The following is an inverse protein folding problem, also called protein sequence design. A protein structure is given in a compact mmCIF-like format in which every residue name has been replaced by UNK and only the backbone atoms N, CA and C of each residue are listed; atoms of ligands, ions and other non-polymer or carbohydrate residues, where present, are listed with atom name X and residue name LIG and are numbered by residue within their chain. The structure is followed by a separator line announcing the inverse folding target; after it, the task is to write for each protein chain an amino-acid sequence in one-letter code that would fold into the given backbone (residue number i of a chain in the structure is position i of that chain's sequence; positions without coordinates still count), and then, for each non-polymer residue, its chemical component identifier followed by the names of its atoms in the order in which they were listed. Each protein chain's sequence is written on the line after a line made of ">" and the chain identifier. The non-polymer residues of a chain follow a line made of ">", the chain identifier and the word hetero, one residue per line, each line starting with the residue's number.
data_IF_025813855845
#
_entry.id   IF_025813855845
#
_cell.length_a   1.000
_cell.length_b   1.000
_cell.length_c   1.000
_cell.angle_alpha   90.00
_cell.angle_beta   90.00
_cell.angle_gamma   90.00
#
_symmetry.space_group_name_H-M   'P 1'
#
loop_
_entity.id
_entity.type
_entity.pdbx_description
1 polymer ?
#
# COMPACT_ATOMS: atom_id res chain seq x y z
N UNK A 1 12.56 -9.53 8.69
CA UNK A 1 13.16 -9.01 7.82
C UNK A 1 14.50 -9.07 7.87
N UNK A 2 14.83 -9.91 6.31
CA UNK A 2 16.46 -10.06 6.09
C UNK A 2 16.97 -9.22 4.71
N UNK A 3 18.24 -8.44 5.13
CA UNK A 3 18.77 -8.67 4.02
C UNK A 3 20.19 -9.15 3.57
N UNK A 4 20.12 -9.77 2.34
CA UNK A 4 20.95 -10.65 1.65
C UNK A 4 21.84 -9.92 0.75
N UNK A 5 23.07 -9.97 0.68
CA UNK A 5 23.84 -9.47 -0.35
C UNK A 5 24.49 -10.59 -0.81
N UNK A 6 23.63 -11.12 -2.08
CA UNK A 6 24.06 -12.34 -2.86
C UNK A 6 25.14 -12.32 -3.55
N UNK A 7 25.38 -11.02 -4.06
CA UNK A 7 27.29 -10.78 -4.54
C UNK A 7 26.99 -9.06 -4.67
N UNK A 8 28.41 -8.53 -5.18
CA UNK A 8 28.32 -6.79 -5.50
C UNK A 8 27.36 -5.90 -5.90
N UNK A 9 26.79 -6.91 -6.99
CA UNK A 9 25.54 -6.43 -7.67
C UNK A 9 24.30 -6.57 -7.42
N UNK A 10 23.92 -7.76 -6.82
CA UNK A 10 22.48 -8.25 -6.10
C UNK A 10 22.39 -7.96 -4.70
N UNK A 11 21.43 -6.75 -4.65
CA UNK A 11 20.70 -7.01 -3.09
C UNK A 11 19.31 -7.83 -3.15
N UNK A 12 19.27 -8.39 -2.31
CA UNK A 12 17.46 -8.79 -2.43
C UNK A 12 16.93 -8.75 -0.45
N UNK A 13 16.17 -8.27 -0.42
CA UNK A 13 15.47 -8.01 0.88
C UNK A 13 13.97 -8.52 1.01
N UNK A 14 14.36 -9.10 2.25
CA UNK A 14 12.52 -10.00 2.17
C UNK A 14 12.04 -10.31 3.58
N UNK A 15 10.83 -10.11 3.54
CA UNK A 15 10.18 -9.53 5.27
C UNK A 15 8.62 -10.19 5.51
N UNK A 16 8.51 -10.92 5.94
CA UNK A 16 7.27 -11.27 6.34
C UNK A 16 6.31 -10.96 7.50
N UNK A 17 5.38 -10.31 7.69
CA UNK A 17 4.64 -9.78 8.47
C UNK A 17 3.45 -10.39 9.04
N UNK A 18 3.16 -11.28 10.25
CA UNK A 18 1.77 -11.79 10.45
C UNK A 18 1.16 -11.26 11.64
N UNK A 19 -0.35 -10.58 11.26
CA UNK A 19 -1.37 -9.81 11.89
C UNK A 19 -2.19 -10.87 11.82
N UNK A 20 -2.72 -10.91 13.51
CA UNK A 20 -4.06 -11.19 14.12
C UNK A 20 -4.55 -10.02 14.86
N UNK A 21 -5.37 -10.12 14.44
CA UNK A 21 -7.03 -9.17 14.54
C UNK A 21 -8.29 -9.80 14.66
N UNK A 22 -8.23 -9.60 16.59
CA UNK A 22 -9.50 -10.37 16.75
C UNK A 22 -10.30 -9.04 17.45
N UNK A 23 -11.90 -8.89 17.27
CA UNK A 23 -12.73 -8.47 17.08
C UNK A 23 -14.38 -9.21 17.31
N UNK A 24 -14.75 -8.93 17.83
CA UNK A 24 -16.19 -9.70 18.46
C UNK A 24 -16.48 -11.09 18.46
N UNK A 25 -15.18 -11.59 19.15
CA UNK A 25 -15.09 -13.20 19.02
C UNK A 25 -14.66 -13.76 17.72
N UNK A 26 -14.25 -13.16 16.74
CA UNK A 26 -13.57 -13.28 15.17
C UNK A 26 -12.40 -12.73 14.91
N UNK A 27 -11.28 -13.83 14.80
CA UNK A 27 -9.82 -13.48 14.37
C UNK A 27 -9.98 -13.63 13.14
N UNK A 28 -9.50 -12.20 12.42
CA UNK A 28 -8.84 -12.06 10.95
C UNK A 28 -7.20 -12.04 11.14
N UNK A 29 -6.51 -12.74 10.23
CA UNK A 29 -5.01 -13.36 10.11
C UNK A 29 -4.62 -12.54 8.79
N UNK A 30 -4.18 -11.86 8.50
CA UNK A 30 -3.10 -11.40 7.67
C UNK A 30 -1.79 -11.94 7.95
N UNK A 31 -1.46 -12.14 6.54
CA UNK A 31 0.16 -12.39 6.14
C UNK A 31 0.46 -11.65 4.75
N UNK A 32 1.73 -10.71 5.38
CA UNK A 32 1.97 -9.75 4.66
C UNK A 32 3.60 -9.50 4.21
N UNK A 33 3.72 -10.53 3.55
CA UNK A 33 5.09 -10.74 2.49
C UNK A 33 5.42 -9.51 1.95
N UNK A 34 6.59 -9.06 2.49
CA UNK A 34 7.28 -7.98 1.15
C UNK A 34 8.58 -8.25 0.64
N UNK A 35 9.01 -8.18 -0.21
CA UNK A 35 9.81 -8.65 -1.23
C UNK A 35 10.98 -7.49 -2.02
N UNK A 36 11.95 -7.11 -2.19
CA UNK A 36 12.38 -6.30 -2.82
C UNK A 36 13.65 -6.57 -3.32
N UNK A 37 14.48 -6.57 -4.15
CA UNK A 37 15.31 -6.98 -5.13
C UNK A 37 16.22 -5.48 -6.01
N UNK A 38 17.71 -5.29 -6.02
CA UNK A 38 18.16 -4.31 -6.06
C UNK A 38 19.07 -4.98 -7.14
N UNK A 39 19.49 -4.80 -8.41
CA UNK A 39 20.61 -5.44 -9.38
C UNK A 39 21.23 -3.75 -9.73
N UNK A 40 22.44 -3.24 -9.44
CA UNK A 40 23.68 -2.72 -9.96
C UNK A 40 23.53 -3.31 -11.70
N UNK A 41 23.74 -2.20 -12.43
CA UNK A 41 24.19 -2.48 -14.04
C UNK A 41 25.65 -2.41 -13.37
N UNK A 42 26.04 -0.50 -12.89
CA UNK A 42 26.67 -0.43 -12.72
C UNK A 42 26.96 0.55 -11.59
N UNK A 43 28.27 1.66 -10.54
CA UNK A 43 27.93 1.95 -9.99
C UNK A 43 27.36 3.13 -9.33
N UNK A 44 26.62 3.96 -10.80
CA UNK A 44 25.57 4.68 -10.98
C UNK A 44 24.24 4.44 -11.54
N UNK A 45 24.33 3.03 -12.03
CA UNK A 45 22.82 2.59 -12.46
C UNK A 45 22.15 1.20 -11.49
N UNK A 46 21.13 1.26 -11.01
CA UNK A 46 20.73 0.34 -10.42
C UNK A 46 19.21 0.04 -11.37
N UNK A 47 18.64 -0.84 -11.06
CA UNK A 47 17.18 -1.57 -11.30
C UNK A 47 17.14 -2.19 -10.13
N UNK A 48 15.65 -1.73 -9.65
CA UNK A 48 14.72 -2.12 -8.23
C UNK A 48 13.42 -2.89 -8.54
N UNK A 49 13.38 -4.01 -8.33
CA UNK A 49 11.80 -4.45 -8.54
C UNK A 49 11.58 -4.54 -6.75
N UNK A 50 10.27 -4.87 -6.63
CA UNK A 50 9.65 -5.36 -5.55
C UNK A 50 8.12 -5.26 -5.28
N UNK A 51 7.77 -5.97 -4.61
CA UNK A 51 6.53 -6.44 -4.10
C UNK A 51 5.94 -6.46 -2.94
N UNK A 52 4.72 -6.13 -2.92
CA UNK A 52 4.59 -5.71 -0.87
C UNK A 52 3.20 -6.17 -0.92
N UNK A 53 2.51 -7.01 0.21
CA UNK A 53 1.09 -6.89 0.38
C UNK A 53 0.97 -6.18 2.01
N UNK A 54 -0.03 -5.31 2.35
CA UNK A 54 -0.29 -4.95 2.98
C UNK A 54 -2.00 -5.24 3.37
N UNK A 55 -2.23 -5.33 4.51
CA UNK A 55 -3.60 -5.24 5.17
C UNK A 55 -4.06 -3.93 6.59
N UNK A 56 -5.49 -3.51 5.98
CA UNK A 56 -5.66 -2.17 7.09
C UNK A 56 -6.94 -2.77 7.56
N UNK A 57 -6.81 -2.72 8.67
CA UNK A 57 -8.02 -3.07 9.75
C UNK A 57 -8.73 -2.32 10.24
N UNK A 58 -8.53 -0.83 9.96
CA UNK A 58 -9.21 0.45 10.70
C UNK A 58 -9.63 1.64 9.47
N UNK A 59 -10.52 1.31 9.43
CA UNK A 59 -11.12 2.86 7.85
C UNK A 59 -11.53 3.99 8.71
N UNK A 60 -11.00 5.01 7.73
CA UNK A 60 -11.97 6.39 8.45
C UNK A 60 -12.76 6.47 6.84
N UNK A 61 -14.05 6.44 7.28
CA UNK A 61 -15.28 6.34 6.51
C UNK A 61 -16.28 7.91 6.65
N UNK A 62 -15.80 8.64 5.61
CA UNK A 62 -16.15 10.03 5.52
C UNK A 62 -16.96 10.14 4.98
N UNK A 63 -18.39 10.66 5.29
CA UNK A 63 -19.84 11.17 4.91
C UNK A 63 -19.46 12.09 4.09
N UNK A 64 -18.57 13.14 3.54
CA UNK A 64 -18.91 14.05 2.72
C UNK A 64 -17.42 14.09 1.80
N UNK A 65 -17.35 14.61 0.58
CA UNK A 65 -16.58 15.34 0.16
C UNK A 65 -15.26 15.96 0.53
N UNK A 66 -15.80 16.70 2.04
CA UNK A 66 -15.14 17.91 3.12
C UNK A 66 -14.88 17.10 4.03
N UNK A 67 -13.81 16.90 4.65
CA UNK A 67 -13.49 16.42 6.10
C UNK A 67 -14.53 17.30 7.07
N UNK A 68 -15.42 16.58 8.07
CA UNK A 68 -16.34 17.44 8.32
C UNK A 68 -16.32 16.23 10.17
N UNK A 69 -16.53 17.31 11.27
CA UNK A 69 -15.87 16.78 12.57
C UNK A 69 -16.89 15.64 12.75
N UNK A 70 -17.87 15.07 11.75
CA UNK A 70 -18.59 14.01 11.96
C UNK A 70 -17.93 12.58 10.95
N UNK A 71 -16.43 12.81 10.70
CA UNK A 71 -15.86 11.92 10.11
C UNK A 71 -15.51 10.52 11.36
N UNK A 72 -16.15 9.44 11.14
CA UNK A 72 -16.19 8.44 11.95
C UNK A 72 -14.88 7.41 11.66
N UNK A 73 -13.79 6.95 12.43
CA UNK A 73 -13.45 5.65 12.55
C UNK A 73 -14.15 4.72 12.60
N UNK A 74 -13.80 3.66 11.36
CA UNK A 74 -14.59 2.29 11.88
C UNK A 74 -14.20 0.66 11.68
N UNK A 75 -14.09 0.54 12.90
CA UNK A 75 -12.60 -0.59 12.75
C UNK A 75 -13.70 -1.83 11.95
N UNK A 76 -12.86 -2.60 11.53
CA UNK A 76 -13.38 -4.06 10.44
C UNK A 76 -14.59 -4.63 11.53
N UNK A 77 -15.64 -4.93 11.49
CA UNK A 77 -16.23 -5.90 11.37
C UNK A 77 -16.47 -7.31 11.66
N UNK A 78 -17.46 -8.14 12.20
CA UNK A 78 -17.72 -9.79 11.65
C UNK A 78 -17.94 -9.70 10.39
N UNK A 79 -19.06 -8.31 9.33
CA UNK A 79 -19.37 -8.70 7.95
C UNK A 79 -18.08 -7.81 7.13
N UNK A 80 -17.50 -7.14 7.82
CA UNK A 80 -16.58 -6.34 7.08
C UNK A 80 -15.15 -7.38 7.20
N UNK A 81 -14.68 -7.69 6.30
CA UNK A 81 -13.20 -7.91 6.23
C UNK A 81 -11.95 -7.25 6.32
N UNK A 82 -10.69 -7.44 6.47
CA UNK A 82 -9.68 -6.17 6.41
C UNK A 82 -9.57 -5.33 5.21
N UNK A 83 -9.30 -4.89 4.44
CA UNK A 83 -9.26 -4.09 3.21
C UNK A 83 -7.43 -4.95 3.16
N UNK A 84 -7.10 -4.89 1.82
CA UNK A 84 -6.20 -5.90 1.17
C UNK A 84 -5.59 -5.41 0.29
N UNK A 85 -3.97 -4.71 0.23
CA UNK A 85 -3.33 -4.01 -1.06
C UNK A 85 -2.44 -5.18 -1.41
N UNK A 86 -1.92 -5.36 -2.27
CA UNK A 86 -1.14 -5.66 -3.13
C UNK A 86 -0.36 -4.66 -4.21
N UNK A 87 0.89 -4.55 -3.97
CA UNK A 87 1.56 -4.00 -4.67
C UNK A 87 3.13 -4.36 -5.52
N UNK A 88 2.87 -4.28 -7.00
CA UNK A 88 4.31 -3.94 -7.52
C UNK A 88 4.79 -2.94 -8.34
N UNK A 89 6.30 -3.17 -8.25
CA UNK A 89 6.38 -1.74 -8.60
C UNK A 89 8.14 -2.24 -9.19
N UNK A 90 8.40 -1.12 -9.96
CA UNK A 90 9.46 -1.98 -10.73
C UNK A 90 10.22 -0.60 -11.05
N UNK A 91 11.81 0.24 -11.05
CA UNK A 91 12.56 0.72 -11.49
C UNK A 91 13.78 1.15 -11.52
N UNK A 92 13.98 2.20 -12.10
CA UNK A 92 15.45 2.21 -12.71
C UNK A 92 15.93 4.01 -11.93
N UNK A 93 17.10 3.86 -11.77
CA UNK A 93 17.71 4.97 -10.60
C UNK A 93 18.96 5.42 -11.19
N UNK A 94 19.03 6.43 -11.34
CA UNK A 94 20.55 6.88 -12.03
C UNK A 94 21.11 7.81 -10.94
N UNK A 95 22.72 7.74 -10.49
CA UNK A 95 23.24 8.78 -9.72
C UNK A 95 24.36 8.92 -10.64
N UNK A 96 24.69 10.36 -10.03
CA UNK A 96 25.81 10.97 -11.49
C UNK A 96 27.01 10.53 -10.62
N UNK A 97 28.07 10.27 -11.18
CA UNK A 97 29.50 9.64 -10.44
C UNK A 97 30.05 10.42 -9.20
N UNK A 98 29.74 11.90 -9.52
CA UNK A 98 30.08 12.68 -8.35
C UNK A 98 29.30 12.65 -7.31
N UNK A 99 27.98 11.91 -7.25
CA UNK A 99 26.88 12.14 -6.75
C UNK A 99 26.17 13.21 -6.24
N UNK A 100 26.47 14.01 -7.08
CA UNK A 100 25.52 15.45 -6.75
C UNK A 100 24.26 15.52 -7.23
N UNK A 101 23.98 14.89 -8.41
CA UNK A 101 22.70 14.45 -8.98
C UNK A 101 22.00 12.80 -9.14
N UNK A 102 20.64 13.18 -8.52
CA UNK A 102 19.60 11.74 -9.00
C UNK A 102 18.57 11.66 -9.86
N UNK A 103 18.45 10.82 -10.56
CA UNK A 103 17.19 10.86 -11.19
C UNK A 103 16.75 9.26 -10.93
N UNK A 104 15.56 8.88 -10.94
CA UNK A 104 14.95 8.10 -10.70
C UNK A 104 13.74 8.05 -11.58
N UNK A 105 13.10 6.86 -12.03
CA UNK A 105 11.89 6.61 -12.61
C UNK A 105 11.19 5.22 -12.56
N UNK A 106 9.78 5.23 -11.84
CA UNK A 106 9.49 3.95 -11.58
C UNK A 106 8.03 4.12 -11.29
N UNK A 107 7.91 2.56 -12.24
CA UNK A 107 6.53 2.51 -12.35
C UNK A 107 6.00 1.32 -11.23
N UNK A 108 4.32 1.61 -11.03
CA UNK A 108 3.80 0.81 -9.94
C UNK A 108 2.17 0.10 -10.27
N UNK A 109 1.70 -0.53 -10.11
CA UNK A 109 0.72 -1.62 -9.84
C UNK A 109 0.15 -1.68 -9.24
N UNK A 110 -0.72 -1.25 -8.20
CA UNK A 110 -1.44 -2.01 -6.88
C UNK A 110 -3.09 -2.47 -7.18
N UNK A 111 -3.83 -3.60 -6.56
CA UNK A 111 -4.53 -4.18 -6.64
C UNK A 111 -5.11 -4.18 -5.19
N UNK A 112 -6.51 -3.65 -5.26
CA UNK A 112 -6.85 -3.87 -3.59
C UNK A 112 -8.22 -4.17 -3.23
N UNK A 113 -8.45 -4.83 -2.57
CA UNK A 113 -9.98 -6.02 -1.97
C UNK A 113 -10.05 -5.54 -0.61
N UNK A 114 -11.33 -5.57 -0.91
CA UNK A 114 -12.27 -5.14 0.32
C UNK A 114 -12.46 -3.95 0.85
N UNK A 115 -12.62 -2.84 -0.58
CA UNK A 115 -12.26 -1.52 -0.57
C UNK A 115 -13.34 -1.30 0.04
N UNK A 116 -13.91 -0.83 0.88
CA UNK A 116 -14.93 0.07 2.02
C UNK A 116 -15.07 1.01 1.47
N UNK A 117 -16.64 1.18 0.96
CA UNK A 117 -17.47 2.47 0.19
C UNK A 117 -19.09 2.39 0.82
N UNK A 118 -19.83 3.58 1.14
CA UNK A 118 -21.16 3.53 1.11
C UNK A 118 -21.48 2.56 -0.08
N UNK A 119 -22.84 1.83 0.22
CA UNK A 119 -23.91 2.00 -0.58
C UNK A 119 -24.33 2.84 -1.75
N UNK A 120 -24.62 2.71 -2.74
CA UNK A 120 -25.20 3.05 -3.68
C UNK A 120 -26.85 3.57 -2.57
N UNK A 121 -27.62 4.76 -2.72
CA UNK A 121 -28.74 4.85 -1.99
C UNK A 121 -28.85 4.82 -0.41
N UNK A 122 -27.51 4.94 0.10
CA UNK A 122 -27.70 4.35 1.40
C UNK A 122 -28.20 5.40 2.61
N UNK A 123 -28.71 7.08 1.73
CA UNK A 123 -29.30 8.17 2.41
C UNK A 123 -30.98 7.71 2.20
N UNK A 124 -31.39 6.52 1.71
CA UNK A 124 -32.72 6.22 1.65
C UNK A 124 -33.04 4.90 2.32
N UNK A 125 -31.89 4.66 3.07
CA UNK A 125 -31.88 3.18 4.12
C UNK A 125 -32.81 3.90 5.37
N UNK A 126 -33.56 3.05 6.29
CA UNK A 126 -34.04 3.61 7.47
C UNK A 126 -32.90 4.05 8.38
N UNK A 127 -32.99 5.21 9.11
CA UNK A 127 -32.22 4.93 9.78
C UNK A 127 -32.35 4.00 11.00
N UNK A 128 -32.72 3.25 11.95
CA UNK A 128 -32.65 2.28 12.22
C UNK A 128 -32.32 0.96 11.65
N UNK A 129 -30.90 1.15 10.31
CA UNK A 129 -30.20 -0.04 9.33
C UNK A 129 -29.19 0.41 10.01
N UNK A 130 -28.36 -0.62 10.68
CA UNK A 130 -26.91 -0.70 11.51
C UNK A 130 -25.85 -0.15 10.31
N UNK A 131 -24.78 0.39 10.77
CA UNK A 131 -23.94 1.16 10.07
C UNK A 131 -23.10 0.02 9.05
N UNK A 132 -23.28 -0.93 9.37
CA UNK A 132 -22.75 -2.46 8.56
C UNK A 132 -22.95 -2.52 7.81
N UNK A 133 -24.63 -2.14 7.54
CA UNK A 133 -25.54 -2.78 6.16
C UNK A 133 -25.39 -1.29 5.38
N UNK A 134 -25.04 -0.28 5.90
CA UNK A 134 -24.87 1.03 5.13
C UNK A 134 -23.81 0.89 4.42
N UNK A 135 -22.47 -0.45 4.51
CA UNK A 135 -21.48 -0.50 3.80
C UNK A 135 -20.88 -1.39 2.82
N UNK A 136 -20.70 -1.22 1.65
CA UNK A 136 -20.01 -2.10 1.07
C UNK A 136 -18.59 -2.74 1.02
N UNK A 137 -18.48 -3.35 0.07
CA UNK A 137 -16.97 -3.73 -0.57
C UNK A 137 -16.55 -4.25 -1.59
N UNK A 138 -15.42 -3.48 -2.41
CA UNK A 138 -15.28 -3.40 -3.78
C UNK A 138 -13.73 -4.06 -3.98
N UNK A 139 -13.80 -3.57 -5.15
CA UNK A 139 -11.93 -3.72 -5.54
C UNK A 139 -11.75 -2.75 -6.09
N UNK A 140 -10.41 -2.28 -5.79
CA UNK A 140 -9.64 -1.34 -6.67
C UNK A 140 -8.64 -1.53 -7.17
N UNK A 141 -8.09 -0.41 -8.34
CA UNK A 141 -7.03 -0.36 -8.62
C UNK A 141 -6.16 0.86 -9.49
N UNK A 142 -4.80 0.57 -8.98
CA UNK A 142 -4.36 1.39 -8.81
C UNK A 142 -2.81 1.84 -9.82
N UNK A 143 -2.30 2.47 -10.85
CA UNK A 143 -1.47 2.23 -11.44
C UNK A 143 -0.41 3.46 -11.99
N UNK A 144 0.86 3.63 -11.95
CA UNK A 144 1.09 4.93 -12.37
C UNK A 144 2.84 5.13 -12.50
N UNK A 145 3.09 5.77 -13.06
CA UNK A 145 4.58 6.17 -13.19
C UNK A 145 5.13 7.51 -11.85
N UNK A 146 6.31 7.48 -11.44
CA UNK A 146 6.67 8.48 -10.78
C UNK A 146 8.14 9.09 -11.45
N UNK A 147 8.43 10.24 -11.58
CA UNK A 147 9.63 10.76 -12.04
C UNK A 147 10.37 11.33 -11.21
N UNK A 148 11.52 11.06 -10.80
CA UNK A 148 12.11 12.13 -9.51
C UNK A 148 13.22 12.68 -10.20
N UNK A 149 13.83 13.50 -9.90
CA UNK A 149 15.29 14.33 -10.37
C UNK A 149 15.37 15.25 -8.66
N UNK A 150 16.64 15.32 -8.22
CA UNK A 150 17.48 15.57 -7.11
C UNK A 150 18.53 15.73 -7.28
N UNK A 151 19.09 17.33 -6.97
CA UNK A 151 19.97 17.92 -6.28
C UNK A 151 20.70 17.34 -4.86
N UNK A 152 21.49 16.61 -4.96
CA UNK A 152 21.84 15.54 -3.55
C UNK A 152 22.95 16.31 -2.90
N UNK A 153 23.57 16.91 -3.52
CA UNK A 153 25.09 18.30 -3.49
C UNK A 153 24.78 19.42 -4.20
N UNK A 154 25.32 20.71 -3.15
CA UNK A 154 25.62 21.85 -3.26
C UNK A 154 24.61 22.92 -2.73
N UNK A 155 25.25 24.14 -3.32
CA UNK A 155 24.81 25.15 -2.59
C UNK A 155 23.44 25.61 -3.37
#
# INVERSE_FOLDING_TARGET
>A
EEDWKMNKRIRLNAGVHLGLYTIDGKTYTSLEPRFSSRFLINPQLSLKASYTRMSQYVHQVNESYINLPTDTWIPVSRKLKPMQSDQLAVGAYYTTGNKIYSFSIEGYYKWMKHLMDYKDNYQFLPPSTSWEDKLTQGKGRSYGVELIARKEKGK
#
